data_IF_760123304283
#
_entry.id   IF_760123304283
#
_cell.length_a   1.000
_cell.length_b   1.000
_cell.length_c   1.000
_cell.angle_alpha   90.00
_cell.angle_beta   90.00
_cell.angle_gamma   90.00
#
_symmetry.space_group_name_H-M   'P 1'
#
loop_
_entity.id
_entity.type
_entity.pdbx_description
1 polymer ?
#
# COMPACT_ATOMS: atom_id res chain seq x y z
N UNK A 1 -15.54 10.60 -32.31
CA UNK A 1 -16.11 10.53 -31.13
C UNK A 1 -15.00 9.49 -30.26
N UNK A 2 -14.68 10.33 -29.57
CA UNK A 2 -13.97 9.94 -28.79
C UNK A 2 -14.73 9.08 -27.75
N UNK A 3 -14.91 7.46 -27.34
CA UNK A 3 -15.42 6.17 -26.87
C UNK A 3 -15.32 6.83 -25.18
N UNK A 4 -16.17 7.21 -24.69
CA UNK A 4 -16.39 7.09 -22.94
C UNK A 4 -15.64 5.85 -22.49
N UNK A 5 -14.30 5.77 -21.76
CA UNK A 5 -13.94 4.58 -20.82
C UNK A 5 -14.93 4.00 -20.14
N UNK A 6 -15.02 3.01 -20.06
CA UNK A 6 -15.60 2.34 -18.81
C UNK A 6 -15.26 2.42 -17.22
N UNK A 7 -16.07 2.11 -16.69
CA UNK A 7 -16.04 2.24 -14.93
C UNK A 7 -14.72 1.59 -14.54
N UNK A 8 -14.18 0.25 -14.93
CA UNK A 8 -12.87 -0.43 -14.69
C UNK A 8 -11.70 0.29 -15.41
N UNK A 9 -11.83 0.66 -16.20
CA UNK A 9 -11.24 1.72 -17.80
C UNK A 9 -10.20 2.51 -16.55
N UNK A 10 -11.58 3.44 -16.41
CA UNK A 10 -11.48 4.85 -15.30
C UNK A 10 -10.76 4.09 -13.93
N UNK A 11 -11.14 3.27 -13.33
CA UNK A 11 -10.53 2.83 -11.87
C UNK A 11 -9.34 2.09 -12.12
N UNK A 12 -8.96 1.74 -13.04
CA UNK A 12 -7.22 1.40 -13.76
C UNK A 12 -6.11 2.48 -13.92
N UNK A 13 -7.33 3.44 -14.79
CA UNK A 13 -6.40 4.23 -14.86
C UNK A 13 -6.09 5.30 -13.60
N UNK A 14 -7.09 5.65 -13.19
CA UNK A 14 -6.53 6.07 -11.71
C UNK A 14 -5.84 5.18 -10.94
N UNK A 15 -5.88 3.83 -10.58
CA UNK A 15 -4.81 3.34 -9.71
C UNK A 15 -3.99 3.47 -10.00
N UNK A 16 -3.47 3.35 -11.83
CA UNK A 16 -2.01 3.73 -12.48
C UNK A 16 -1.27 5.19 -12.45
N UNK A 17 -2.39 6.33 -12.18
CA UNK A 17 -1.61 7.23 -11.94
C UNK A 17 -1.49 7.64 -10.26
N UNK A 18 -1.61 6.97 -9.33
CA UNK A 18 -1.18 7.06 -7.92
C UNK A 18 0.28 6.72 -8.12
N UNK A 19 1.34 7.58 -7.15
CA UNK A 19 2.15 7.57 -6.31
C UNK A 19 2.36 6.29 -5.76
N UNK A 20 2.95 4.70 -6.40
CA UNK A 20 2.98 4.37 -5.28
C UNK A 20 4.55 4.10 -4.81
N UNK A 21 5.10 3.99 -3.35
CA UNK A 21 6.12 3.74 -2.41
C UNK A 21 6.31 3.38 -1.20
N UNK A 22 7.38 3.41 -0.71
CA UNK A 22 7.54 2.97 0.62
C UNK A 22 7.86 4.69 0.99
N UNK A 23 7.89 5.01 2.58
CA UNK A 23 7.88 6.25 3.49
C UNK A 23 9.05 6.56 3.39
N UNK A 24 10.02 5.84 3.26
CA UNK A 24 11.58 6.16 3.14
C UNK A 24 11.67 6.04 1.71
N UNK A 25 11.06 5.81 0.61
CA UNK A 25 11.64 5.61 -0.70
C UNK A 25 12.28 4.33 -0.97
N UNK A 26 13.06 3.92 0.16
CA UNK A 26 13.72 3.18 -0.20
C UNK A 26 13.07 1.78 -0.57
N UNK A 27 13.46 0.88 -1.24
CA UNK A 27 13.26 -0.93 -1.80
C UNK A 27 12.65 -1.48 -0.51
N UNK A 28 11.58 -1.60 -0.77
CA UNK A 28 10.26 -2.58 0.25
C UNK A 28 10.94 -3.78 0.40
N UNK A 29 11.88 -4.53 -0.31
CA UNK A 29 12.80 -5.78 -0.20
C UNK A 29 13.63 -5.28 0.44
N UNK A 30 14.29 -4.77 0.87
CA UNK A 30 15.43 -4.19 1.44
C UNK A 30 15.03 -3.89 3.12
N UNK A 31 14.00 -2.98 3.21
CA UNK A 31 13.63 -2.80 4.42
C UNK A 31 12.71 -2.87 5.23
N UNK A 32 12.12 -3.88 4.65
CA UNK A 32 10.69 -4.70 4.75
C UNK A 32 9.59 -3.58 5.30
N UNK A 33 10.00 -2.27 4.56
CA UNK A 33 8.57 -1.51 4.87
C UNK A 33 7.81 -2.19 3.67
N UNK A 34 6.39 -1.22 3.81
CA UNK A 34 5.23 -1.66 3.28
C UNK A 34 5.34 -0.90 2.03
N UNK A 35 5.29 -1.13 0.99
CA UNK A 35 5.12 -0.74 -0.52
C UNK A 35 3.04 -0.41 -0.05
N UNK A 36 2.89 0.97 -0.59
CA UNK A 36 1.81 1.56 -0.31
C UNK A 36 0.97 2.86 -1.04
N UNK A 37 0.17 3.16 -1.63
CA UNK A 37 -0.03 4.37 -2.13
C UNK A 37 0.36 5.76 -1.32
N UNK A 38 0.54 6.78 -2.02
CA UNK A 38 1.91 7.73 -1.27
C UNK A 38 0.17 8.60 -0.20
N UNK A 39 -0.85 8.34 -0.53
CA UNK A 39 -2.25 9.04 -0.29
C UNK A 39 -2.39 7.89 0.90
N UNK A 40 -2.06 7.04 0.67
CA UNK A 40 -2.44 6.30 1.92
C UNK A 40 -1.17 6.23 2.90
N UNK A 41 -0.19 6.56 2.87
CA UNK A 41 1.20 6.41 3.62
C UNK A 41 0.89 8.06 4.34
N UNK A 42 0.47 9.31 3.93
CA UNK A 42 0.36 10.12 4.03
C UNK A 42 -0.93 9.88 5.17
N UNK A 43 -1.96 9.44 5.07
CA UNK A 43 -3.25 8.95 5.47
C UNK A 43 -2.73 8.33 7.07
N UNK A 44 -1.92 7.20 7.21
CA UNK A 44 -1.09 6.72 8.12
C UNK A 44 -0.57 7.38 9.69
N UNK A 45 -0.84 7.62 10.38
CA UNK A 45 0.03 7.71 11.58
C UNK A 45 1.53 6.88 11.80
N UNK A 46 2.62 8.18 11.99
CA UNK A 46 3.40 6.71 12.11
C UNK A 46 3.99 5.62 13.19
N UNK A 47 2.75 5.55 14.01
CA UNK A 47 2.65 4.39 14.67
C UNK A 47 2.27 3.54 14.02
N UNK A 48 0.88 3.58 12.92
CA UNK A 48 0.12 3.02 12.12
C UNK A 48 0.94 2.33 10.92
N UNK A 49 2.19 3.36 10.14
CA UNK A 49 3.11 2.46 9.53
C UNK A 49 3.92 2.06 9.96
N UNK A 50 4.69 2.38 11.07
CA UNK A 50 5.42 1.36 12.03
C UNK A 50 5.05 -0.11 11.95
N UNK A 51 3.24 -0.09 12.82
CA UNK A 51 3.12 -1.36 12.88
C UNK A 51 2.65 -2.03 11.84
N UNK A 52 2.26 -1.75 10.71
CA UNK A 52 2.38 -2.81 9.66
C UNK A 52 3.41 -2.87 9.07
N UNK A 53 4.42 -2.03 9.08
CA UNK A 53 5.65 -2.51 8.84
C UNK A 53 6.41 -3.78 9.37
N UNK A 54 6.60 -3.68 10.68
CA UNK A 54 6.67 -5.01 12.12
C UNK A 54 5.82 -5.73 11.42
N UNK A 55 4.89 -5.89 11.30
CA UNK A 55 3.92 -7.03 10.96
C UNK A 55 4.40 -7.60 9.74
N UNK A 56 4.78 -6.90 8.21
CA UNK A 56 5.31 -7.42 7.22
C UNK A 56 6.73 -8.14 7.57
N UNK A 57 8.06 -7.42 8.45
CA UNK A 57 8.64 -7.64 8.81
C UNK A 57 8.96 -9.12 9.53
N UNK A 58 7.98 -9.42 10.33
CA UNK A 58 7.83 -10.82 11.11
C UNK A 58 7.29 -11.94 10.02
N UNK A 59 6.37 -11.51 9.24
CA UNK A 59 5.90 -12.57 8.21
C UNK A 59 7.09 -12.94 7.51
N UNK A 60 8.15 -11.92 7.12
CA UNK A 60 8.75 -12.27 6.09
C UNK A 60 9.99 -12.98 6.31
N UNK A 61 9.94 -12.66 8.28
CA UNK A 61 11.09 -13.53 8.49
C UNK A 61 10.95 -15.11 8.72
N UNK A 62 9.05 -15.13 8.94
CA UNK A 62 8.91 -16.57 8.65
C UNK A 62 9.11 -17.48 7.42
N UNK A 63 9.48 -16.59 6.06
CA UNK A 63 9.21 -17.78 5.24
C UNK A 63 7.94 -16.52 4.01
N UNK A 64 7.02 -16.15 4.78
CA UNK A 64 5.60 -16.21 4.78
C UNK A 64 5.76 -15.10 2.95
N UNK A 65 5.51 -15.39 1.65
CA UNK A 65 5.15 -15.01 0.56
C UNK A 65 4.08 -13.57 1.03
N UNK A 66 3.08 -13.88 1.29
CA UNK A 66 1.81 -12.68 1.87
C UNK A 66 1.63 -12.76 3.68
N UNK A 67 2.02 -11.22 4.21
CA UNK A 67 1.94 -11.10 5.33
C UNK A 67 -0.05 -10.10 5.37
N UNK A 68 -0.51 -10.61 6.28
CA UNK A 68 -1.94 -9.43 5.91
C UNK A 68 -1.43 -8.27 6.82
N UNK A 69 -2.07 -7.22 6.83
CA UNK A 69 -1.85 -6.11 7.28
C UNK A 69 -2.75 -6.06 8.58
N UNK A 70 -2.46 -5.44 9.34
CA UNK A 70 -3.19 -5.44 10.73
C UNK A 70 -4.85 -4.50 10.14
N UNK A 71 -5.82 -5.49 10.99
CA UNK A 71 -7.44 -5.23 10.52
C UNK A 71 -7.32 -3.77 10.87
N UNK A 72 -7.48 -2.75 12.08
CA UNK A 72 -7.61 -1.30 11.50
C UNK A 72 -6.86 -0.78 10.44
N UNK A 73 -5.47 -0.98 10.09
CA UNK A 73 -4.66 -0.67 9.11
C UNK A 73 -5.08 -0.88 7.80
N UNK A 74 -5.60 -2.09 7.61
CA UNK A 74 -6.45 -2.67 6.53
C UNK A 74 -7.57 -1.71 5.98
N UNK A 75 -8.35 -1.83 7.06
CA UNK A 75 -9.38 -0.75 6.90
C UNK A 75 -9.62 0.65 6.18
N UNK A 76 -8.50 1.05 6.95
CA UNK A 76 -7.81 2.77 6.53
C UNK A 76 -7.40 2.96 4.87
N UNK A 77 -6.34 1.67 5.07
CA UNK A 77 -5.36 1.50 3.87
C UNK A 77 -6.65 1.76 2.41
N UNK A 78 -7.61 0.64 2.28
CA UNK A 78 -8.47 0.39 1.83
C UNK A 78 -9.42 1.48 1.02
N UNK A 79 -9.52 2.47 1.45
CA UNK A 79 -9.73 3.71 1.09
C UNK A 79 -9.10 4.38 -0.10
N UNK A 80 -7.61 3.83 -0.60
CA UNK A 80 -6.46 4.48 -1.38
C UNK A 80 -6.18 3.67 -2.19
N UNK A 81 -6.63 2.08 -2.61
CA UNK A 81 -6.48 1.12 -3.13
C UNK A 81 -7.43 0.27 -3.53
#
# INVERSE_FOLDING_TARGET
MAKKLAKSQKSLKDWGKQKWRTKSGKKSSVTGERYLPEKAIKALSSAEYAATTRAKRKGTKKGKQFVKQPKGIAKKVRKYR
#
